data_IF_230691725849
#
_entry.id   IF_230691725849
#
_cell.length_a   1.000
_cell.length_b   1.000
_cell.length_c   1.000
_cell.angle_alpha   90.00
_cell.angle_beta   90.00
_cell.angle_gamma   90.00
#
_symmetry.space_group_name_H-M   'P 1'
#
loop_
_entity.id
_entity.type
_entity.pdbx_description
1 polymer ?
#
# COMPACT_ATOMS: atom_id res chain seq x y z
N UNK A 1 18.02 24.74 5.75
CA UNK A 1 17.41 23.35 5.94
C UNK A 1 16.02 23.81 5.60
N UNK A 2 15.14 23.04 4.73
CA UNK A 2 13.55 24.32 4.49
C UNK A 2 12.81 23.49 5.84
N UNK A 3 12.57 23.03 6.54
CA UNK A 3 11.21 22.60 7.66
C UNK A 3 10.32 22.77 7.14
N UNK A 4 10.05 23.98 6.54
CA UNK A 4 8.48 24.46 5.56
C UNK A 4 8.23 23.21 4.84
N UNK A 5 8.78 22.98 4.15
CA UNK A 5 8.71 21.72 2.71
C UNK A 5 8.84 20.62 3.11
N UNK A 6 9.63 20.28 4.57
CA UNK A 6 9.73 18.64 4.98
C UNK A 6 8.07 18.65 5.95
N UNK A 7 7.44 19.34 6.50
CA UNK A 7 6.45 19.38 7.16
C UNK A 7 5.04 19.70 5.84
N UNK A 8 5.25 20.00 4.73
CA UNK A 8 4.28 20.21 3.81
C UNK A 8 4.24 18.37 2.87
N UNK A 9 5.52 17.88 2.74
CA UNK A 9 5.56 16.88 2.27
C UNK A 9 5.32 15.61 3.29
N UNK A 10 5.32 15.61 4.46
CA UNK A 10 4.82 15.18 5.66
C UNK A 10 3.07 15.11 5.38
N UNK A 11 1.98 16.34 5.55
CA UNK A 11 0.64 16.37 5.63
C UNK A 11 0.24 15.85 4.67
N UNK A 12 1.28 15.99 3.47
CA UNK A 12 0.75 15.34 1.85
C UNK A 12 0.82 13.84 1.88
N UNK A 13 1.18 13.42 2.65
CA UNK A 13 1.32 11.87 3.05
C UNK A 13 0.67 11.10 4.01
N UNK A 14 -0.03 12.07 5.00
CA UNK A 14 -0.83 11.91 5.99
C UNK A 14 -2.72 12.42 5.30
N UNK A 15 -2.51 12.86 3.97
CA UNK A 15 -3.66 12.84 3.18
C UNK A 15 -3.48 11.72 2.41
N UNK A 16 -2.88 10.96 1.92
CA UNK A 16 -2.96 9.96 0.93
C UNK A 16 -3.77 8.99 1.23
N UNK A 17 -4.83 8.34 0.19
CA UNK A 17 -5.27 7.33 0.73
C UNK A 17 -4.94 5.95 0.45
N UNK A 18 -5.43 5.30 1.71
CA UNK A 18 -4.13 4.08 2.20
C UNK A 18 -5.01 2.97 0.81
N UNK A 19 -4.28 2.19 0.20
CA UNK A 19 -4.98 1.22 -0.70
C UNK A 19 -4.62 -0.51 -0.67
N UNK A 20 -5.08 -1.00 -0.48
CA UNK A 20 -4.90 -2.83 -0.55
C UNK A 20 -4.93 -2.91 -2.24
N UNK A 21 -3.88 -3.84 -2.71
CA UNK A 21 -3.39 -4.02 -4.03
C UNK A 21 -3.99 -5.67 -3.96
N UNK A 22 -5.04 -6.69 -4.94
CA UNK A 22 -5.42 -7.43 -5.17
C UNK A 22 -3.84 -7.93 -6.14
N UNK A 23 -3.45 -9.38 -6.17
CA UNK A 23 -2.43 -9.73 -6.62
C UNK A 23 -1.30 -9.41 -6.63
N UNK A 24 -0.20 -9.64 -5.69
CA UNK A 24 0.93 -9.64 -6.04
C UNK A 24 2.14 -10.22 -7.00
N UNK A 25 1.08 -10.15 -8.12
CA UNK A 25 1.86 -10.33 -9.32
C UNK A 25 2.38 -9.55 -10.37
N UNK A 26 2.88 -9.78 -11.43
CA UNK A 26 3.68 -7.96 -12.43
C UNK A 26 2.30 -6.84 -12.38
N UNK A 27 1.28 -6.96 -12.75
CA UNK A 27 0.38 -6.09 -12.53
C UNK A 27 0.26 -5.29 -11.10
N UNK A 28 0.10 -6.24 -10.18
CA UNK A 28 0.04 -5.33 -9.00
C UNK A 28 1.18 -4.19 -8.70
N UNK A 29 1.99 -5.14 -8.80
CA UNK A 29 3.73 -4.94 -8.54
C UNK A 29 3.92 -3.57 -8.80
N UNK A 30 3.94 -3.51 -10.33
CA UNK A 30 3.99 -2.23 -11.56
C UNK A 30 2.97 -0.67 -11.12
N UNK A 31 1.58 -1.35 -10.33
CA UNK A 31 0.82 -0.38 -9.93
C UNK A 31 1.67 0.20 -8.08
N UNK A 32 1.83 -0.86 -7.79
CA UNK A 32 2.24 -0.14 -6.78
C UNK A 32 3.80 0.63 -6.97
N UNK A 33 4.35 0.56 -7.75
CA UNK A 33 5.86 1.21 -8.29
C UNK A 33 5.07 1.97 -8.68
N UNK A 34 4.30 2.50 -9.60
CA UNK A 34 3.63 3.76 -10.24
C UNK A 34 3.26 4.75 -8.95
N UNK A 35 2.61 4.40 -7.91
CA UNK A 35 1.88 5.20 -6.72
C UNK A 35 3.15 5.59 -6.23
N UNK A 36 4.16 4.73 -6.01
CA UNK A 36 5.41 4.93 -5.02
C UNK A 36 6.49 5.72 -5.45
N UNK A 37 6.42 6.04 -7.13
CA UNK A 37 7.80 6.80 -7.45
C UNK A 37 6.62 8.32 -7.67
N UNK A 38 5.45 8.18 -7.51
CA UNK A 38 4.70 9.49 -7.80
C UNK A 38 4.40 10.38 -6.56
N UNK A 39 5.17 11.04 -6.19
CA UNK A 39 4.89 12.13 -4.69
C UNK A 39 3.33 12.72 -4.76
N UNK A 40 2.93 13.22 -5.72
CA UNK A 40 1.83 13.73 -6.07
C UNK A 40 0.64 12.27 -5.99
N UNK A 41 0.89 11.31 -6.23
CA UNK A 41 0.00 10.05 -5.93
C UNK A 41 -1.19 10.11 -4.96
N UNK A 42 -2.41 10.67 -4.87
CA UNK A 42 -3.14 10.67 -3.92
C UNK A 42 -3.19 9.68 -2.94
N UNK A 43 -2.91 7.90 -3.71
CA UNK A 43 -3.24 6.74 -3.19
C UNK A 43 -1.90 6.17 -2.73
N UNK A 44 -2.01 5.64 -1.55
CA UNK A 44 -0.47 4.88 -0.85
C UNK A 44 -0.64 3.23 -0.49
N UNK A 45 0.20 2.70 -1.72
CA UNK A 45 -0.46 1.06 -1.71
C UNK A 45 0.41 1.25 0.01
N UNK A 46 -0.30 0.14 0.77
CA UNK A 46 -0.71 -0.20 2.08
C UNK A 46 0.12 -1.91 2.65
N UNK A 47 -0.84 -2.52 1.86
CA UNK A 47 -0.38 -4.43 1.44
C UNK A 47 -0.20 -4.61 0.35
N UNK A 48 -0.01 -5.92 -0.37
CA UNK A 48 -1.13 -6.58 -1.28
C UNK A 48 -1.83 -7.81 -0.76
N UNK A 49 -3.13 -8.13 -1.34
CA UNK A 49 -3.81 -9.37 -0.87
C UNK A 49 -3.48 -10.20 -2.04
N UNK A 50 -2.56 -11.50 -1.67
CA UNK A 50 -2.85 -13.14 -2.72
C UNK A 50 -2.66 -14.26 -2.13
N UNK A 51 -3.48 -14.77 -3.10
CA UNK A 51 -4.00 -16.31 -2.62
C UNK A 51 -3.03 -17.40 -2.70
N UNK A 52 -1.53 -16.91 -3.67
CA UNK A 52 -0.62 -17.95 -3.43
C UNK A 52 0.07 -17.61 -1.94
N UNK A 53 0.16 -18.95 -1.79
CA UNK A 53 1.23 -19.09 0.22
C UNK A 53 1.95 -18.79 -0.05
N UNK A 54 3.05 -19.04 -1.39
CA UNK A 54 4.21 -19.02 -1.24
C UNK A 54 4.69 -17.66 -1.10
N UNK A 55 3.89 -16.64 -1.52
CA UNK A 55 4.34 -15.08 -1.22
C UNK A 55 3.69 -14.65 -0.01
N UNK A 56 2.45 -15.12 0.57
CA UNK A 56 2.47 -14.65 1.83
C UNK A 56 3.44 -14.15 3.19
N UNK A 57 3.62 -13.40 3.92
CA UNK A 57 4.67 -12.86 4.67
C UNK A 57 5.57 -11.96 4.01
N UNK A 58 5.28 -12.72 2.56
CA UNK A 58 6.80 -11.97 1.52
C UNK A 58 6.59 -10.17 1.56
N UNK A 59 7.34 -9.49 1.11
CA UNK A 59 7.65 -8.21 1.73
C UNK A 59 7.99 -7.45 -0.25
N UNK A 60 7.57 -6.86 -0.98
CA UNK A 60 7.50 -6.74 -2.48
C UNK A 60 7.51 -5.14 -2.69
N UNK A 61 8.73 -4.44 -2.41
CA UNK A 61 9.04 -3.07 -2.93
C UNK A 61 9.05 -2.26 -1.00
N UNK A 62 8.68 -3.31 -0.22
CA UNK A 62 8.62 -2.85 1.13
C UNK A 62 7.22 -3.18 1.81
N UNK A 63 5.90 -3.49 0.51
CA UNK A 63 4.74 -3.47 1.03
C UNK A 63 5.04 -4.92 1.07
N UNK A 64 3.98 -5.63 2.29
CA UNK A 64 3.36 -6.79 2.62
C UNK A 64 2.58 -7.48 1.75
N UNK A 65 2.99 -8.83 1.52
CA UNK A 65 1.64 -9.77 0.85
C UNK A 65 0.95 -10.14 1.92
N UNK A 66 -0.44 -9.99 2.34
CA UNK A 66 -1.18 -10.38 3.08
C UNK A 66 -2.17 -11.91 2.27
N UNK A 67 -2.64 -12.86 3.28
CA UNK A 67 -3.46 -13.79 2.53
C UNK A 67 -5.07 -13.52 2.40
N UNK A 68 -5.83 -13.78 1.47
CA UNK A 68 -7.29 -13.44 1.07
C UNK A 68 -7.83 -14.00 2.31
N UNK A 69 -7.51 -14.36 3.50
CA UNK A 69 -8.47 -15.42 4.45
C UNK A 69 -9.38 -14.34 5.51
N UNK A 70 -10.34 -15.06 5.54
CA UNK A 70 -10.90 -13.78 6.74
C UNK A 70 -10.45 -13.02 7.33
N UNK A 71 -9.49 -13.49 8.49
CA UNK A 71 -8.59 -12.85 9.11
C UNK A 71 -8.09 -11.57 8.92
N UNK A 72 -7.70 -11.57 7.29
CA UNK A 72 -7.43 -9.94 6.37
C UNK A 72 -8.36 -8.87 6.48
N UNK A 73 -9.63 -8.88 6.65
CA UNK A 73 -10.63 -8.06 6.49
C UNK A 73 -10.50 -7.16 7.77
N UNK A 74 -10.27 -8.21 9.05
CA UNK A 74 -10.16 -7.12 10.07
C UNK A 74 -8.58 -6.35 10.17
N UNK A 75 -7.21 -6.83 9.64
CA UNK A 75 -6.15 -6.24 9.02
C UNK A 75 -6.33 -5.06 8.31
N UNK A 76 -7.17 -4.91 7.51
CA UNK A 76 -7.87 -4.08 6.87
C UNK A 76 -8.28 -2.81 7.36
N UNK A 77 -9.00 -2.90 8.02
CA UNK A 77 -9.47 -2.02 9.16
C UNK A 77 -8.59 -1.51 10.24
N UNK A 78 -7.58 -2.17 10.63
CA UNK A 78 -6.54 -1.57 11.21
C UNK A 78 -5.38 -1.25 10.52
N UNK A 79 -5.15 -1.41 8.91
CA UNK A 79 -4.24 -0.71 8.08
C UNK A 79 -5.25 0.83 7.84
N UNK A 80 -6.10 1.11 8.14
CA UNK A 80 -7.02 2.30 7.22
C UNK A 80 -7.38 2.22 6.20
N UNK A 81 -6.96 1.11 5.52
CA UNK A 81 -7.32 0.51 4.40
C UNK A 81 -8.87 1.23 3.74
N UNK A 82 -8.87 2.05 3.00
CA UNK A 82 -10.07 2.68 2.20
C UNK A 82 -10.75 2.43 1.11
N UNK A 83 -9.71 1.68 0.61
CA UNK A 83 -10.22 0.48 -1.11
C UNK A 83 -9.06 0.25 -1.16
N UNK A 84 -9.73 -0.97 -2.03
CA UNK A 84 -9.14 -2.28 -2.56
C UNK A 84 -9.33 -2.29 -4.42
N UNK A 85 -8.05 -2.64 -4.65
CA UNK A 85 -7.75 -1.89 -6.36
C UNK A 85 -7.13 -3.88 -6.27
#
# INVERSE_FOLDING_TARGET
LDIVREVEEYRMRERKINIAIVGAGRAGVMLAEELLNNPNASYRPVCFIDSDRDKVGRYIHGIQVLSEEQGTLDLLGDLSIKEIV
#
